data_IF_190935235534
#
_entry.id   IF_190935235534
#
_cell.length_a   1.000
_cell.length_b   1.000
_cell.length_c   1.000
_cell.angle_alpha   90.00
_cell.angle_beta   90.00
_cell.angle_gamma   90.00
#
_symmetry.space_group_name_H-M   'P 1'
#
loop_
_entity.id
_entity.type
_entity.pdbx_description
1 polymer ?
#
# COMPACT_ATOMS: atom_id res chain seq x y z
N UNK A 1 -6.10 -15.20 17.92
CA UNK A 1 -7.48 -16.52 17.19
C UNK A 1 -7.49 -18.38 17.42
N UNK A 2 -5.68 -18.34 16.78
CA UNK A 2 -5.79 -19.37 16.65
C UNK A 2 -5.70 -20.68 18.29
N UNK A 3 -4.94 -19.91 19.15
CA UNK A 3 -4.97 -20.27 20.59
C UNK A 3 -6.05 -20.22 21.33
N UNK A 4 -7.18 -19.09 20.79
CA UNK A 4 -8.78 -19.19 21.57
C UNK A 4 -9.16 -20.37 20.86
N UNK A 5 -8.85 -20.48 19.47
CA UNK A 5 -9.73 -22.31 19.00
C UNK A 5 -9.05 -23.43 19.49
N UNK A 6 -7.74 -23.31 20.26
CA UNK A 6 -7.05 -24.35 20.97
C UNK A 6 -7.98 -24.78 22.25
N UNK A 7 -8.12 -23.55 22.70
CA UNK A 7 -8.64 -23.79 24.35
C UNK A 7 -10.35 -23.92 24.26
N UNK A 8 -11.10 -23.91 23.17
CA UNK A 8 -12.11 -24.10 22.67
C UNK A 8 -12.22 -25.63 22.96
N UNK A 9 -11.31 -26.05 21.87
CA UNK A 9 -11.09 -27.33 21.40
C UNK A 9 -10.61 -28.26 22.32
N UNK A 10 -9.85 -27.96 23.37
CA UNK A 10 -9.42 -28.44 24.52
C UNK A 10 -10.42 -28.86 25.70
N UNK A 11 -11.61 -27.77 25.47
CA UNK A 11 -12.65 -27.88 26.43
C UNK A 11 -13.53 -28.92 26.13
N UNK A 12 -14.10 -28.42 24.91
CA UNK A 12 -15.26 -28.91 24.07
C UNK A 12 -14.67 -31.34 24.31
N UNK A 13 -13.47 -31.19 24.44
CA UNK A 13 -12.98 -32.83 24.63
C UNK A 13 -14.14 -33.50 25.89
N UNK A 14 -14.30 -32.66 27.08
CA UNK A 14 -15.14 -32.77 28.14
C UNK A 14 -16.34 -34.06 27.55
N UNK A 15 -16.91 -33.57 26.58
CA UNK A 15 -17.74 -34.24 26.01
C UNK A 15 -17.20 -35.92 25.68
N UNK A 16 -16.29 -36.20 25.31
CA UNK A 16 -15.69 -37.72 25.29
C UNK A 16 -14.93 -38.26 26.46
N UNK A 17 -16.14 -39.03 27.30
CA UNK A 17 -16.13 -39.81 28.42
C UNK A 17 -14.63 -40.39 28.79
N UNK A 18 -13.33 -40.63 27.81
CA UNK A 18 -12.13 -41.59 27.69
C UNK A 18 -11.12 -40.58 27.83
N UNK A 19 -11.90 -38.98 27.30
CA UNK A 19 -10.71 -37.94 27.11
C UNK A 19 -10.38 -36.54 28.21
N UNK A 20 -11.95 -36.71 28.53
CA UNK A 20 -11.80 -35.40 29.36
C UNK A 20 -11.43 -33.65 29.15
N UNK A 21 -11.49 -32.61 29.81
CA UNK A 21 -11.03 -31.68 29.43
C UNK A 21 -9.45 -31.53 29.58
N UNK A 22 -9.00 -31.35 28.00
CA UNK A 22 -7.41 -31.24 27.57
C UNK A 22 -6.98 -30.02 28.48
N UNK A 23 -5.83 -30.09 28.53
CA UNK A 23 -4.52 -28.66 28.54
C UNK A 23 -4.12 -27.94 27.57
N UNK A 24 -3.57 -27.05 27.45
CA UNK A 24 -2.84 -26.40 25.96
C UNK A 24 -1.53 -27.62 25.98
N UNK A 25 -1.19 -27.41 27.47
CA UNK A 25 0.08 -28.48 27.30
C UNK A 25 -0.14 -30.01 26.81
N UNK A 26 -1.08 -30.54 27.10
CA UNK A 26 -1.58 -31.88 26.67
C UNK A 26 -1.51 -31.90 25.26
N UNK A 27 -2.60 -30.74 24.23
CA UNK A 27 -2.39 -30.90 22.63
C UNK A 27 -1.27 -30.26 22.47
N UNK A 28 -0.33 -29.78 22.97
CA UNK A 28 1.58 -29.41 22.22
C UNK A 28 2.09 -30.04 22.39
N UNK A 29 2.11 -31.10 23.07
CA UNK A 29 2.49 -32.58 23.67
C UNK A 29 1.97 -33.95 23.04
N UNK A 30 1.31 -33.90 23.08
CA UNK A 30 0.51 -35.37 22.37
C UNK A 30 0.11 -34.93 20.66
N UNK A 31 0.73 -36.14 20.00
CA UNK A 31 0.82 -35.74 18.45
C UNK A 31 -0.82 -36.09 17.89
N UNK A 32 -1.66 -37.40 18.69
CA UNK A 32 -3.05 -37.66 18.55
C UNK A 32 -3.92 -36.13 18.43
N UNK A 33 -3.59 -35.52 19.81
CA UNK A 33 -4.72 -34.32 20.27
C UNK A 33 -4.47 -33.26 19.04
N UNK A 34 -3.13 -32.76 19.16
CA UNK A 34 -2.52 -31.94 18.09
C UNK A 34 -3.03 -32.24 16.34
N UNK A 35 -3.80 -33.49 15.92
CA UNK A 35 -3.92 -33.75 14.76
C UNK A 35 -5.32 -33.73 14.89
N UNK A 36 -5.76 -33.93 15.56
CA UNK A 36 -7.26 -33.82 16.33
C UNK A 36 -8.00 -32.59 15.81
N UNK A 37 -6.83 -31.65 16.42
CA UNK A 37 -7.27 -30.08 16.70
C UNK A 37 -7.19 -29.65 15.09
N UNK A 38 -6.43 -29.91 14.49
CA UNK A 38 -5.79 -29.70 13.41
C UNK A 38 -7.40 -29.76 12.40
N UNK A 39 -7.51 -31.68 12.22
CA UNK A 39 -8.64 -32.21 11.20
C UNK A 39 -9.74 -31.61 11.81
N UNK A 40 -10.20 -30.86 12.79
CA UNK A 40 -11.60 -30.57 13.45
C UNK A 40 -11.81 -29.33 13.29
N UNK A 41 -10.94 -28.29 13.94
CA UNK A 41 -10.68 -26.85 14.11
C UNK A 41 -10.57 -26.08 12.89
N UNK A 42 -9.66 -26.62 11.70
CA UNK A 42 -8.80 -26.28 10.39
C UNK A 42 -8.15 -25.10 10.88
N UNK A 43 -7.18 -24.98 11.72
CA UNK A 43 -6.54 -23.57 11.74
C UNK A 43 -5.61 -23.54 11.22
N UNK A 44 -5.67 -22.05 10.55
CA UNK A 44 -4.57 -21.41 9.99
C UNK A 44 -3.92 -21.79 9.85
N UNK A 45 -2.92 -23.03 9.01
CA UNK A 45 -1.68 -23.46 8.98
C UNK A 45 -0.67 -22.50 9.41
N UNK A 46 -0.55 -21.92 8.46
CA UNK A 46 1.21 -20.84 8.52
C UNK A 46 0.70 -20.46 10.14
N UNK A 47 -0.28 -19.99 10.94
CA UNK A 47 -0.30 -19.40 12.10
C UNK A 47 0.07 -20.42 12.57
N UNK A 48 -0.47 -21.54 13.31
CA UNK A 48 0.15 -22.51 14.18
C UNK A 48 1.33 -22.72 13.76
N UNK A 49 1.58 -23.35 12.66
CA UNK A 49 3.08 -23.81 12.45
C UNK A 49 3.96 -22.12 13.18
N UNK A 50 4.03 -21.41 12.62
CA UNK A 50 4.03 -19.97 13.68
C UNK A 50 4.29 -20.76 15.23
N UNK A 51 2.89 -20.47 15.58
CA UNK A 51 2.84 -20.80 17.38
C UNK A 51 3.85 -21.65 17.63
N UNK A 52 4.04 -23.29 16.78
CA UNK A 52 4.27 -23.96 17.59
C UNK A 52 6.05 -23.71 17.27
N UNK A 53 6.51 -23.40 16.16
CA UNK A 53 8.01 -22.29 15.88
C UNK A 53 8.24 -21.56 17.14
N UNK A 54 7.51 -20.75 17.42
CA UNK A 54 7.80 -19.97 18.45
C UNK A 54 8.23 -20.60 19.94
N UNK A 55 6.58 -21.75 20.31
CA UNK A 55 6.96 -22.39 21.36
C UNK A 55 7.98 -23.02 21.50
N UNK A 56 8.26 -24.05 20.24
CA UNK A 56 9.74 -24.58 20.22
C UNK A 56 11.17 -23.92 20.59
N UNK A 57 11.00 -22.94 19.88
CA UNK A 57 11.78 -21.29 20.51
C UNK A 57 12.41 -20.83 21.80
N UNK A 58 11.05 -20.81 22.44
CA UNK A 58 10.97 -19.98 24.12
C UNK A 58 11.93 -21.97 24.83
N UNK A 59 11.68 -22.90 24.44
CA UNK A 59 12.48 -24.23 24.71
C UNK A 59 11.60 -24.77 25.87
N UNK A 60 11.79 -25.92 26.28
CA UNK A 60 11.04 -26.73 27.26
C UNK A 60 11.41 -26.40 28.64
N UNK A 61 12.11 -26.22 28.84
CA UNK A 61 13.40 -25.78 30.40
C UNK A 61 12.52 -24.71 30.75
N UNK A 62 11.81 -23.47 30.15
CA UNK A 62 11.27 -22.42 29.89
C UNK A 62 9.31 -23.04 30.38
N UNK A 63 8.97 -23.46 29.53
CA UNK A 63 7.33 -23.46 29.24
C UNK A 63 6.71 -24.87 30.14
N UNK A 64 7.99 -26.06 30.85
CA UNK A 64 7.43 -27.14 31.88
C UNK A 64 7.64 -28.47 30.59
N UNK A 65 7.01 -28.36 29.47
CA UNK A 65 7.35 -29.12 28.64
C UNK A 65 7.83 -29.27 26.52
N UNK A 66 8.20 -30.53 26.22
CA UNK A 66 8.40 -30.48 25.37
C UNK A 66 7.08 -30.07 23.93
N UNK A 67 7.29 -29.09 23.25
CA UNK A 67 6.36 -29.22 22.30
C UNK A 67 6.78 -29.33 20.94
N UNK A 68 6.27 -30.05 20.18
CA UNK A 68 5.90 -31.27 19.05
C UNK A 68 6.58 -30.34 18.16
N UNK A 69 7.19 -31.13 17.63
CA UNK A 69 7.93 -29.83 16.24
C UNK A 69 6.83 -30.23 15.38
N UNK A 70 6.62 -29.13 14.38
CA UNK A 70 5.62 -28.51 13.46
C UNK A 70 5.74 -29.44 12.04
N UNK A 71 7.01 -29.82 11.93
CA UNK A 71 7.85 -30.56 11.09
C UNK A 71 7.02 -32.09 10.49
N UNK A 72 6.35 -32.39 11.39
CA UNK A 72 5.56 -33.97 12.05
C UNK A 72 4.15 -33.86 11.80
N UNK A 73 3.52 -32.69 11.14
CA UNK A 73 1.99 -32.37 10.85
C UNK A 73 2.36 -32.16 9.72
N UNK A 74 1.49 -32.55 8.14
CA UNK A 74 1.39 -31.72 7.48
C UNK A 74 0.04 -30.41 7.62
N UNK A 75 0.89 -29.40 8.06
CA UNK A 75 0.82 -28.23 7.56
C UNK A 75 1.44 -27.33 6.69
N UNK A 76 0.82 -28.19 5.59
CA UNK A 76 1.28 -27.41 4.03
C UNK A 76 1.12 -26.15 4.58
N UNK A 77 2.35 -25.18 4.73
CA UNK A 77 1.95 -23.51 4.63
C UNK A 77 1.63 -23.86 3.03
N UNK A 78 0.49 -22.94 2.36
CA UNK A 78 0.59 -22.75 0.92
C UNK A 78 1.83 -22.50 0.50
N UNK A 79 2.50 -22.86 -0.54
CA UNK A 79 3.66 -22.33 -1.36
C UNK A 79 3.87 -20.61 -1.44
N UNK A 80 4.38 -20.08 -0.83
CA UNK A 80 4.60 -18.51 -0.67
C UNK A 80 4.94 -18.02 -1.69
N UNK A 81 3.81 -18.30 -2.87
CA UNK A 81 4.01 -17.26 -4.08
C UNK A 81 3.98 -15.34 -3.58
N UNK A 82 5.58 -15.36 -3.93
CA UNK A 82 6.04 -13.76 -4.18
C UNK A 82 4.88 -13.34 -4.90
N UNK A 83 4.75 -12.06 -4.58
CA UNK A 83 3.81 -11.20 -5.56
C UNK A 83 4.14 -10.98 -6.90
N UNK A 84 3.58 -11.11 -7.88
CA UNK A 84 4.34 -10.74 -9.02
C UNK A 84 4.99 -9.22 -9.38
N UNK A 85 5.74 -9.37 -10.18
CA UNK A 85 6.24 -8.15 -10.39
C UNK A 85 5.22 -7.22 -11.52
N UNK A 86 4.64 -5.76 -11.44
CA UNK A 86 3.27 -5.29 -12.74
C UNK A 86 4.42 -5.13 -13.86
N UNK A 87 3.97 -5.34 -15.13
CA UNK A 87 4.87 -6.10 -16.13
C UNK A 87 4.58 -4.45 -16.67
N UNK A 88 5.81 -4.07 -17.43
CA UNK A 88 6.34 -2.72 -18.14
C UNK A 88 5.67 -2.09 -17.75
N UNK A 89 4.71 -2.18 -19.47
CA UNK A 89 3.76 -1.85 -20.33
C UNK A 89 2.58 -0.74 -19.01
N UNK A 90 2.06 -2.17 -18.23
CA UNK A 90 0.88 -2.16 -16.98
C UNK A 90 1.81 -0.34 -15.58
N UNK A 91 2.96 -1.02 -15.77
CA UNK A 91 3.66 -0.01 -14.47
C UNK A 91 3.84 1.27 -15.58
N UNK A 92 4.58 1.53 -16.13
CA UNK A 92 4.90 2.69 -17.19
C UNK A 92 3.35 3.56 -17.44
N UNK A 93 1.95 2.65 -17.32
CA UNK A 93 1.02 3.45 -17.51
C UNK A 93 0.07 3.76 -15.95
N UNK A 94 0.84 3.66 -15.01
CA UNK A 94 0.29 3.37 -13.52
C UNK A 94 1.12 5.10 -13.35
N UNK A 95 2.49 4.91 -13.70
CA UNK A 95 3.06 5.99 -13.63
C UNK A 95 2.50 7.31 -14.70
N UNK A 96 2.19 7.05 -15.79
CA UNK A 96 1.69 8.35 -16.55
C UNK A 96 0.56 8.91 -15.61
N UNK A 97 -0.41 7.75 -16.07
CA UNK A 97 -1.90 7.86 -15.20
C UNK A 97 -1.74 8.48 -13.58
N UNK A 98 -0.80 8.09 -12.79
CA UNK A 98 -0.89 9.02 -11.77
C UNK A 98 -0.19 10.33 -11.67
N UNK A 99 0.86 10.45 -12.47
CA UNK A 99 1.08 11.85 -12.83
C UNK A 99 0.33 12.69 -13.31
N UNK A 100 -0.88 12.67 -14.48
CA UNK A 100 -1.86 13.55 -14.91
C UNK A 100 -3.06 13.90 -13.24
N UNK A 101 -3.12 12.13 -12.69
CA UNK A 101 -4.30 13.02 -11.88
C UNK A 101 -3.46 13.87 -10.48
N UNK A 102 -2.17 14.09 -10.36
CA UNK A 102 -1.31 14.40 -9.88
C UNK A 102 -1.62 16.30 -10.50
N UNK A 103 -1.55 16.03 -11.53
CA UNK A 103 -1.49 17.32 -11.86
C UNK A 103 -3.18 17.88 -12.27
N UNK A 104 -3.94 17.37 -12.15
CA UNK A 104 -5.48 17.47 -12.16
C UNK A 104 -5.81 17.93 -11.03
N UNK A 105 -5.18 17.23 -9.98
CA UNK A 105 -5.37 17.78 -8.34
C UNK A 105 -4.52 18.69 -7.97
N UNK A 106 -3.55 18.98 -8.06
CA UNK A 106 -2.27 20.19 -8.05
C UNK A 106 -3.09 21.67 -8.11
N UNK A 107 -3.87 22.11 -9.02
CA UNK A 107 -4.70 23.22 -9.06
C UNK A 107 -5.54 23.29 -7.76
N UNK A 108 -5.96 22.74 -6.89
CA UNK A 108 -6.87 22.22 -5.93
C UNK A 108 -6.08 22.93 -4.34
N UNK A 109 -4.87 22.71 -4.57
CA UNK A 109 -3.40 22.78 -3.21
C UNK A 109 -4.37 23.76 -1.78
N UNK A 110 -4.37 24.99 -2.52
CA UNK A 110 -4.98 25.99 -1.59
C UNK A 110 -6.66 26.05 -1.41
N UNK A 111 -6.85 25.22 -1.90
CA UNK A 111 -8.82 25.54 -2.17
C UNK A 111 -9.20 24.37 -0.84
N UNK A 112 -8.57 23.19 -1.17
CA UNK A 112 -8.94 21.94 -0.70
C UNK A 112 -9.61 22.12 0.87
N UNK A 113 -8.68 22.71 1.51
CA UNK A 113 -8.80 22.77 3.02
C UNK A 113 -10.04 23.55 3.28
N UNK A 114 -10.26 25.41 3.19
CA UNK A 114 -11.70 26.28 2.72
C UNK A 114 -12.74 25.09 2.33
N UNK A 115 -12.70 24.56 0.95
CA UNK A 115 -13.84 23.48 0.93
C UNK A 115 -13.97 22.52 1.62
N UNK A 116 -13.46 21.81 1.96
CA UNK A 116 -13.55 20.61 3.50
C UNK A 116 -14.32 21.42 4.23
N UNK A 117 -13.98 22.32 5.10
CA UNK A 117 -14.10 23.02 5.92
C UNK A 117 -15.47 23.44 6.12
N UNK A 118 -16.22 23.89 4.90
CA UNK A 118 -17.13 24.26 4.96
C UNK A 118 -18.56 22.86 5.16
N UNK A 119 -17.85 21.73 4.87
CA UNK A 119 -18.92 20.83 5.02
C UNK A 119 -18.71 20.30 6.87
N UNK A 120 -18.52 20.98 7.43
CA UNK A 120 -18.51 21.45 8.90
C UNK A 120 -20.18 21.70 9.33
N UNK A 121 -21.08 22.45 8.35
CA UNK A 121 -22.56 22.66 8.02
C UNK A 121 -22.72 21.31 6.89
N UNK A 122 -24.14 20.94 8.13
CA UNK A 122 -24.67 19.65 7.14
C UNK A 122 -25.43 19.51 5.95
N UNK A 123 -26.04 21.34 5.85
CA UNK A 123 -26.46 21.26 4.68
C UNK A 123 -25.69 22.13 3.65
N UNK A 124 -24.52 22.17 3.44
CA UNK A 124 -23.73 22.22 2.98
C UNK A 124 -23.33 21.39 1.80
N UNK A 125 -23.66 21.37 0.83
CA UNK A 125 -23.19 20.73 -0.72
C UNK A 125 -24.66 19.77 -1.15
N UNK A 126 -25.99 19.80 0.21
CA UNK A 126 -27.21 18.71 0.13
C UNK A 126 -27.88 19.69 -1.42
N UNK A 127 -28.80 19.37 -2.03
CA UNK A 127 -29.82 19.98 -3.09
C UNK A 127 -30.74 20.74 -1.90
N UNK A 128 -31.31 21.70 -3.11
CA UNK A 128 -32.19 22.50 -2.44
C UNK A 128 -33.61 21.77 -1.68
N UNK A 129 -33.84 20.51 -2.97
CA UNK A 129 -35.04 20.08 -1.96
C UNK A 129 -35.09 19.34 -0.50
N UNK A 130 -33.69 19.16 -0.77
CA UNK A 130 -33.27 18.18 1.20
C UNK A 130 -33.14 19.20 1.74
N UNK A 131 -32.84 20.62 1.36
CA UNK A 131 -32.86 21.54 2.46
C UNK A 131 -33.74 21.76 2.86
N UNK A 132 -34.52 22.34 2.39
CA UNK A 132 -36.01 22.89 1.83
C UNK A 132 -37.00 21.64 3.22
N UNK A 133 -36.61 20.57 3.12
CA UNK A 133 -37.32 19.36 3.80
C UNK A 133 -36.51 19.16 5.14
N UNK A 134 -35.77 20.11 5.51
CA UNK A 134 -34.53 20.11 6.87
C UNK A 134 -35.26 21.42 7.37
N UNK A 135 -34.66 22.50 6.51
CA UNK A 135 -34.87 23.71 7.00
C UNK A 135 -36.10 24.53 7.09
N UNK A 136 -37.20 24.13 6.34
CA UNK A 136 -38.43 25.23 6.23
C UNK A 136 -38.47 25.79 4.37
N UNK A 137 -39.63 26.47 4.21
CA UNK A 137 -39.23 26.99 2.84
C UNK A 137 -38.76 28.73 2.90
N UNK A 138 -38.83 29.03 4.51
CA UNK A 138 -37.99 30.61 4.30
C UNK A 138 -36.71 30.60 4.96
N UNK A 139 -36.13 28.79 4.96
CA UNK A 139 -34.88 29.51 5.39
C UNK A 139 -33.61 29.75 4.29
N UNK A 140 -32.47 30.31 4.89
CA UNK A 140 -31.65 30.87 3.71
C UNK A 140 -30.75 29.30 2.99
N UNK A 141 -30.72 29.14 2.10
CA UNK A 141 -29.81 27.78 1.55
C UNK A 141 -28.53 27.61 1.35
N UNK A 142 -27.66 26.86 1.70
CA UNK A 142 -26.73 26.48 1.54
C UNK A 142 -26.44 26.44 0.16
N UNK A 143 -24.66 26.59 -0.57
CA UNK A 143 -25.05 26.11 -1.91
C UNK A 143 -24.81 24.59 -1.70
N UNK A 144 -25.52 23.59 -3.06
CA UNK A 144 -25.46 22.79 -3.34
C UNK A 144 -23.89 22.35 -4.01
N UNK A 145 -23.89 20.79 -4.09
CA UNK A 145 -22.49 20.23 -4.44
C UNK A 145 -22.05 20.86 -5.98
N UNK A 146 -22.26 21.30 -6.59
CA UNK A 146 -22.18 21.75 -7.98
C UNK A 146 -21.49 23.23 -7.62
N UNK A 147 -23.18 24.12 -6.76
CA UNK A 147 -22.37 25.81 -6.69
C UNK A 147 -21.35 25.59 -5.95
N UNK A 148 -20.99 24.63 -4.94
CA UNK A 148 -20.14 24.69 -3.84
C UNK A 148 -18.66 24.60 -5.03
N UNK A 149 -18.95 23.71 -5.92
CA UNK A 149 -17.26 23.31 -6.46
C UNK A 149 -17.13 24.47 -7.48
N UNK A 150 -18.10 25.50 -7.61
CA UNK A 150 -17.61 26.34 -8.50
C UNK A 150 -17.20 27.39 -7.38
N UNK A 151 -17.96 27.64 -6.09
CA UNK A 151 -17.77 29.03 -5.39
C UNK A 151 -16.03 28.74 -4.96
N UNK A 152 -15.81 27.21 -4.57
CA UNK A 152 -13.86 27.00 -4.16
C UNK A 152 -13.33 27.05 -5.74
N UNK A 153 -13.58 27.52 -6.93
CA UNK A 153 -12.84 26.60 -8.09
C UNK A 153 -12.11 25.51 -8.27
N UNK A 154 -12.93 24.76 -7.62
CA UNK A 154 -12.50 23.28 -7.77
C UNK A 154 -13.61 22.38 -9.11
N UNK A 155 -13.91 22.60 -9.73
CA UNK A 155 -14.67 22.51 -10.76
C UNK A 155 -14.05 21.31 -11.78
N UNK A 156 -12.78 22.08 -12.50
CA UNK A 156 -11.85 21.26 -13.04
C UNK A 156 -10.81 19.81 -12.26
N UNK A 157 -10.61 20.59 -10.92
CA UNK A 157 -10.20 19.31 -9.71
C UNK A 157 -11.04 18.43 -10.04
N UNK A 158 -12.44 18.51 -9.44
CA UNK A 158 -13.38 17.63 -9.62
C UNK A 158 -13.98 16.81 -11.08
N UNK A 159 -13.60 16.60 -11.97
CA UNK A 159 -13.92 16.01 -12.94
C UNK A 159 -13.13 14.51 -13.16
N UNK A 160 -13.85 13.85 -13.98
CA UNK A 160 -13.61 12.46 -14.42
C UNK A 160 -13.45 11.62 -13.23
N UNK A 161 -11.97 11.01 -13.25
CA UNK A 161 -12.03 9.92 -11.97
C UNK A 161 -12.59 10.85 -10.57
N UNK A 162 -12.76 12.09 -10.42
CA UNK A 162 -13.12 12.98 -9.08
C UNK A 162 -14.06 13.46 -9.35
N UNK A 163 -14.87 13.36 -10.31
CA UNK A 163 -16.35 14.00 -10.31
C UNK A 163 -17.05 13.74 -8.91
N UNK A 164 -18.13 14.48 -8.70
CA UNK A 164 -18.50 14.59 -7.65
C UNK A 164 -20.15 15.45 -7.46
N UNK A 165 -20.69 14.91 -8.27
CA UNK A 165 -21.98 15.30 -8.37
C UNK A 165 -23.02 15.57 -6.99
N UNK A 166 -22.63 15.43 -5.91
CA UNK A 166 -23.47 15.07 -5.18
C UNK A 166 -22.56 14.92 -3.63
N UNK A 167 -23.15 15.46 -2.61
CA UNK A 167 -22.46 15.40 -1.19
C UNK A 167 -22.36 13.78 -0.64
N UNK A 168 -23.04 12.81 -0.82
CA UNK A 168 -22.80 11.66 -0.42
C UNK A 168 -22.02 10.83 -1.08
N UNK A 169 -21.18 11.41 -2.22
CA UNK A 169 -20.23 10.98 -2.89
C UNK A 169 -18.49 11.27 -2.04
N UNK A 170 -18.61 12.32 -1.65
CA UNK A 170 -17.46 12.98 -1.28
C UNK A 170 -16.60 12.64 -0.54
N UNK A 171 -17.18 11.65 0.05
CA UNK A 171 -16.13 10.78 1.25
C UNK A 171 -15.49 9.48 0.20
N UNK A 172 -16.11 9.22 -0.87
CA UNK A 172 -15.70 8.16 -1.33
C UNK A 172 -14.62 8.76 -2.61
N UNK A 173 -14.92 10.04 -3.05
CA UNK A 173 -14.34 10.99 -3.65
C UNK A 173 -12.34 11.06 -2.58
N UNK A 174 -13.02 11.25 -1.79
CA UNK A 174 -11.48 12.34 -1.20
C UNK A 174 -10.69 10.59 -1.28
N UNK A 175 -11.48 9.74 -0.80
CA UNK A 175 -10.86 8.27 -0.32
C UNK A 175 -10.03 8.05 -1.94
N UNK A 176 -10.29 7.89 -2.98
CA UNK A 176 -9.89 8.09 -4.35
C UNK A 176 -8.63 8.84 -4.55
N UNK A 177 -8.98 10.24 -4.09
CA UNK A 177 -7.78 11.34 -3.98
C UNK A 177 -6.66 10.44 -3.31
N UNK A 178 -6.84 10.38 -2.07
CA UNK A 178 -6.15 9.63 -1.28
C UNK A 178 -5.29 8.55 -1.66
N UNK A 179 -6.47 7.57 -2.32
CA UNK A 179 -5.48 6.67 -2.76
C UNK A 179 -4.62 6.23 -3.87
N UNK A 180 -5.07 7.69 -4.64
CA UNK A 180 -4.05 8.36 -5.82
C UNK A 180 -2.20 8.45 -5.14
N UNK A 181 -2.34 9.37 -4.14
CA UNK A 181 -1.46 10.29 -3.55
C UNK A 181 -0.85 9.12 -2.56
N UNK A 182 -0.78 7.90 -1.97
CA UNK A 182 -0.54 6.93 -1.36
C UNK A 182 -0.09 6.03 -2.83
N UNK A 183 -0.36 5.94 -3.73
CA UNK A 183 -0.13 4.96 -5.11
C UNK A 183 1.02 5.78 -5.18
N UNK A 184 1.27 7.38 -5.29
CA UNK A 184 2.46 7.65 -6.30
C UNK A 184 3.40 7.45 -4.98
N UNK A 185 3.27 7.69 -3.41
CA UNK A 185 4.24 7.37 -2.96
C UNK A 185 4.69 6.25 -2.74
N UNK A 186 4.28 4.98 -3.21
CA UNK A 186 4.36 3.65 -3.27
C UNK A 186 5.26 3.20 -4.71
N UNK A 187 4.79 3.75 -5.72
CA UNK A 187 5.24 4.00 -6.80
C UNK A 187 6.84 4.59 -6.54
N UNK A 188 7.01 5.29 -5.82
CA UNK A 188 8.36 5.92 -6.35
C UNK A 188 9.65 5.72 -4.79
N UNK A 189 9.00 5.42 -3.66
CA UNK A 189 9.56 4.88 -2.93
C UNK A 189 9.67 3.60 -2.45
N UNK A 190 8.63 2.97 -3.11
CA UNK A 190 8.69 1.57 -2.33
C UNK A 190 8.30 1.17 -1.08
N UNK A 191 7.84 2.31 0.05
CA UNK A 191 7.44 1.97 1.43
C UNK A 191 6.56 0.53 1.40
N UNK A 192 6.25 0.13 2.78
CA UNK A 192 5.39 -0.80 3.20
C UNK A 192 3.75 0.22 3.21
N UNK A 193 2.93 -0.58 2.62
CA UNK A 193 1.62 -0.23 2.98
C UNK A 193 1.64 0.50 4.29
N UNK A 194 1.93 -0.12 5.59
CA UNK A 194 2.18 -0.03 6.79
C UNK A 194 2.87 1.56 7.04
N UNK A 195 4.03 1.86 6.58
CA UNK A 195 4.63 2.81 6.31
C UNK A 195 4.29 3.81 5.61
N UNK A 196 3.73 3.60 4.65
CA UNK A 196 2.94 4.72 4.30
C UNK A 196 1.69 5.49 4.67
N UNK A 197 0.69 4.79 5.39
CA UNK A 197 -0.31 4.74 5.66
C UNK A 197 -0.20 5.44 7.21
N UNK A 198 1.28 4.91 8.00
CA UNK A 198 1.97 5.90 9.09
C UNK A 198 2.53 7.09 9.20
N UNK A 199 2.32 7.43 8.12
CA UNK A 199 3.41 8.86 7.63
C UNK A 199 2.46 9.89 8.53
N UNK A 200 3.56 10.94 9.30
CA UNK A 200 2.47 12.17 9.93
C UNK A 200 2.22 13.47 8.90
N UNK A 201 1.22 14.21 9.60
CA UNK A 201 1.55 15.18 8.70
C UNK A 201 2.53 16.17 8.75
N UNK A 202 3.87 16.07 9.70
CA UNK A 202 4.94 16.84 9.52
C UNK A 202 6.01 15.64 8.61
N UNK A 203 5.33 14.73 8.03
CA UNK A 203 6.32 13.77 7.05
C UNK A 203 7.55 14.29 6.09
N UNK A 204 7.62 15.50 5.89
CA UNK A 204 8.57 16.33 4.88
C UNK A 204 9.50 16.67 5.75
N UNK A 205 10.95 16.41 5.53
CA UNK A 205 11.87 17.07 6.05
C UNK A 205 12.61 18.14 5.10
N UNK A 206 12.90 19.26 5.71
CA UNK A 206 13.58 20.16 4.92
C UNK A 206 14.96 19.93 4.19
N UNK A 207 15.65 18.54 4.75
CA UNK A 207 17.09 18.31 4.46
C UNK A 207 16.68 17.66 3.30
N UNK A 208 17.08 18.70 1.69
CA UNK A 208 17.30 17.91 0.91
C UNK A 208 18.70 16.90 0.83
N UNK A 209 18.15 15.80 -0.01
CA UNK A 209 19.01 14.68 -0.18
C UNK A 209 20.32 14.84 -0.77
N UNK A 210 20.16 15.50 -1.62
CA UNK A 210 20.93 15.97 -2.76
C UNK A 210 21.41 16.98 -3.44
N UNK A 211 22.40 18.49 -2.98
CA UNK A 211 22.76 19.29 -3.69
C UNK A 211 22.62 19.34 -5.15
N UNK A 212 22.08 20.62 -5.52
CA UNK A 212 22.23 20.92 -6.79
C UNK A 212 23.66 20.95 -7.34
N UNK A 213 23.69 20.26 -8.41
CA UNK A 213 25.33 20.57 -9.05
C UNK A 213 25.13 21.63 -10.22
N UNK A 214 25.85 22.47 -9.69
CA UNK A 214 26.46 23.79 -10.77
C UNK A 214 27.84 23.25 -11.27
N UNK A 215 28.02 23.36 -12.68
CA UNK A 215 29.34 23.35 -13.58
C UNK A 215 30.08 24.86 -13.23
N UNK A 216 31.02 24.40 -13.47
CA UNK A 216 32.37 25.82 -13.24
C UNK A 216 31.80 26.97 -14.09
N UNK A 217 30.47 26.90 -14.77
CA UNK A 217 29.97 28.14 -15.65
C UNK A 217 28.73 28.87 -14.63
N UNK A 218 28.76 28.04 -13.29
CA UNK A 218 27.42 27.95 -12.86
C UNK A 218 25.78 27.72 -13.50
N UNK A 219 26.00 26.99 -14.37
CA UNK A 219 24.73 25.96 -15.36
C UNK A 219 24.07 25.07 -14.20
N UNK A 220 23.08 25.08 -13.92
CA UNK A 220 22.68 23.93 -13.38
C UNK A 220 22.71 22.76 -14.04
N UNK A 221 23.28 21.93 -13.84
CA UNK A 221 23.35 20.15 -14.72
C UNK A 221 22.60 19.38 -13.76
N UNK A 222 22.83 19.29 -12.58
CA UNK A 222 21.92 18.42 -11.75
C UNK A 222 20.87 19.31 -10.67
N UNK A 223 19.74 18.98 -10.81
CA UNK A 223 18.62 19.67 -9.43
C UNK A 223 19.14 19.30 -8.45
N UNK A 224 18.80 19.96 -7.37
CA UNK A 224 18.70 19.53 -6.06
C UNK A 224 17.56 18.27 -6.05
N UNK A 225 17.97 16.99 -6.41
CA UNK A 225 16.83 16.02 -6.12
C UNK A 225 16.49 15.42 -4.66
N UNK A 226 15.21 15.07 -4.62
CA UNK A 226 14.88 14.19 -3.26
C UNK A 226 14.88 14.97 -2.22
N UNK A 227 13.61 15.04 -1.25
CA UNK A 227 13.16 15.10 -0.03
C UNK A 227 12.87 14.06 0.81
N UNK A 228 13.95 14.29 1.80
CA UNK A 228 13.42 12.62 2.97
C UNK A 228 12.17 13.04 3.74
N UNK A 229 11.11 11.47 3.31
CA UNK A 229 10.04 11.58 4.19
C UNK A 229 10.28 10.64 5.37
N UNK A 230 9.77 11.06 6.44
CA UNK A 230 9.67 10.61 7.93
C UNK A 230 8.57 9.78 7.87
N UNK A 231 8.55 8.27 8.52
CA UNK A 231 7.43 7.63 8.88
C UNK A 231 8.49 6.80 10.05
N UNK A 232 7.29 5.81 10.47
CA UNK A 232 7.92 4.74 11.28
C UNK A 232 7.68 3.74 10.94
N UNK A 233 8.85 2.68 10.57
CA UNK A 233 9.06 0.95 10.56
C UNK A 233 8.74 0.41 11.66
N UNK A 234 8.19 -1.21 11.99
CA UNK A 234 8.24 -1.29 12.80
C UNK A 234 8.89 -2.92 12.96
N UNK A 235 9.20 -2.85 11.75
CA UNK A 235 10.01 -4.41 10.98
C UNK A 235 11.51 -4.69 11.78
N UNK A 236 11.33 -5.90 12.59
CA UNK A 236 12.58 -6.46 12.83
C UNK A 236 12.66 -5.47 14.52
N UNK A 237 12.32 -4.19 14.73
CA UNK A 237 12.86 -3.52 15.93
C UNK A 237 11.49 -3.79 16.78
N UNK A 238 10.25 -4.24 16.73
CA UNK A 238 9.53 -4.42 17.89
C UNK A 238 8.78 -3.07 18.43
N UNK A 239 9.41 -1.83 17.86
CA UNK A 239 8.41 -0.41 18.39
C UNK A 239 8.73 0.27 17.05
N UNK A 240 8.12 1.32 17.23
CA UNK A 240 8.21 2.05 15.82
C UNK A 240 9.20 3.13 15.88
N UNK A 241 10.00 2.60 15.05
CA UNK A 241 11.60 3.79 14.60
C UNK A 241 11.07 4.91 13.58
N UNK A 242 11.91 5.51 13.94
CA UNK A 242 11.57 6.57 12.56
C UNK A 242 12.80 6.09 11.35
N UNK A 243 12.42 6.34 10.46
CA UNK A 243 12.81 6.05 9.35
C UNK A 243 13.20 7.42 7.95
N UNK A 244 13.88 7.52 7.51
CA UNK A 244 14.12 8.37 6.07
C UNK A 244 13.98 7.85 4.99
N UNK A 245 13.51 8.27 4.04
CA UNK A 245 13.26 7.82 2.31
C UNK A 245 13.09 8.85 1.36
N UNK A 246 14.20 8.16 0.59
CA UNK A 246 14.53 9.44 -0.35
C UNK A 246 12.94 9.38 -1.36
N UNK A 247 12.60 10.37 -1.95
CA UNK A 247 11.05 10.43 -2.55
C UNK A 247 11.63 11.79 -3.48
N UNK A 248 11.22 11.61 -4.97
CA UNK A 248 11.18 12.63 -5.90
C UNK A 248 10.28 13.77 -5.52
N UNK A 249 10.26 14.67 -6.50
CA UNK A 249 9.57 15.87 -6.45
C UNK A 249 7.89 15.90 -6.50
N UNK A 250 7.62 14.26 -7.46
CA UNK A 250 6.19 13.71 -7.85
C UNK A 250 5.61 13.59 -6.53
N UNK A 251 6.46 12.94 -5.50
CA UNK A 251 6.04 12.52 -3.82
C UNK A 251 5.60 13.63 -3.31
N UNK A 252 6.69 15.04 -3.30
CA UNK A 252 6.65 16.01 -2.77
C UNK A 252 4.98 16.97 -2.98
N UNK A 253 5.13 16.79 -4.35
CA UNK A 253 3.91 17.34 -4.78
C UNK A 253 2.46 16.45 -4.42
N UNK A 254 2.75 14.94 -4.50
CA UNK A 254 1.55 14.10 -3.90
C UNK A 254 1.62 14.20 -2.52
N UNK A 255 2.74 14.43 -1.58
CA UNK A 255 2.37 14.37 0.08
C UNK A 255 1.85 16.13 0.33
N UNK A 256 2.18 16.99 -0.55
CA UNK A 256 1.60 18.67 -0.41
C UNK A 256 -0.15 18.84 -0.62
N UNK A 257 -0.53 17.35 -1.70
CA UNK A 257 -2.18 17.86 -1.57
C UNK A 257 -2.78 16.92 -0.98
N UNK A 258 -1.63 15.86 -0.28
CA UNK A 258 -2.20 15.52 0.72
C UNK A 258 -2.92 15.95 2.09
N UNK A 259 -1.71 16.68 2.49
CA UNK A 259 -1.39 17.50 3.53
C UNK A 259 -2.83 18.46 3.29
N UNK A 260 -2.93 19.33 2.04
CA UNK A 260 -4.06 20.18 2.23
C UNK A 260 -5.61 19.47 2.08
N UNK A 261 -5.84 18.33 1.85
CA UNK A 261 -7.07 17.26 2.59
C UNK A 261 -6.77 17.65 4.03
N UNK A 262 -5.75 16.51 4.49
CA UNK A 262 -6.05 16.93 5.71
C UNK A 262 -6.11 17.61 6.79
N UNK A 263 -5.83 18.94 6.08
CA UNK A 263 -6.13 20.14 6.92
C UNK A 263 -7.34 20.12 7.10
N UNK A 264 -8.16 20.16 6.05
CA UNK A 264 -9.50 20.32 5.46
C UNK A 264 -10.00 19.06 6.31
N UNK A 265 -9.90 17.83 6.78
CA UNK A 265 -10.46 16.68 7.52
C UNK A 265 -10.26 17.01 9.54
N UNK A 266 -9.09 17.81 9.53
CA UNK A 266 -8.61 17.99 10.81
C UNK A 266 -9.08 19.14 11.00
N UNK A 267 -9.74 20.25 10.78
CA UNK A 267 -10.82 20.72 11.27
C UNK A 267 -11.96 20.22 11.14
N UNK A 268 -12.44 19.70 10.74
CA UNK A 268 -14.06 18.99 10.79
C UNK A 268 -13.68 17.81 11.43
N UNK A 269 -12.83 17.53 11.96
CA UNK A 269 -12.46 16.45 13.70
C UNK A 269 -12.19 17.57 15.02
N UNK A 270 -11.35 18.88 14.40
CA UNK A 270 -11.15 19.39 15.79
C UNK A 270 -9.88 19.05 16.41
N UNK A 271 -8.61 18.09 15.53
CA UNK A 271 -7.56 17.89 15.68
C UNK A 271 -6.45 18.58 15.52
N UNK A 272 -5.28 18.91 16.06
CA UNK A 272 -4.20 19.48 16.42
C UNK A 272 -3.33 19.37 14.99
N UNK A 273 -2.37 19.60 13.88
CA UNK A 273 -1.66 19.25 12.91
C UNK A 273 -0.12 19.22 13.48
N UNK A 274 -0.30 18.06 14.59
CA UNK A 274 1.07 17.59 14.97
C UNK A 274 1.65 16.86 14.39
N UNK A 275 2.93 15.89 15.17
CA UNK A 275 3.43 14.68 14.88
C UNK A 275 2.34 13.07 14.59
N UNK A 276 1.28 13.43 15.77
CA UNK A 276 0.68 12.50 15.81
C UNK A 276 -0.52 12.53 15.10
N UNK A 277 -1.09 13.50 14.06
CA UNK A 277 -2.10 13.45 13.06
C UNK A 277 -1.59 12.48 11.85
N UNK A 278 -1.75 12.09 11.40
CA UNK A 278 -1.98 11.07 10.10
C UNK A 278 -1.86 11.89 8.97
N UNK A 279 -1.03 11.28 7.90
CA UNK A 279 -1.73 12.64 6.49
C UNK A 279 -3.04 11.92 6.04
N UNK A 280 -3.05 10.94 5.92
CA UNK A 280 -4.05 10.27 5.10
C UNK A 280 -5.01 9.92 6.25
N UNK A 281 -5.96 11.19 6.95
CA UNK A 281 -7.03 11.18 7.97
C UNK A 281 -8.33 10.36 7.41
N UNK A 282 -8.76 9.65 8.05
CA UNK A 282 -10.84 8.75 7.47
C UNK A 282 -10.87 9.92 7.02
N UNK A 283 -12.00 10.29 5.97
CA UNK A 283 -13.04 11.40 5.60
C UNK A 283 -14.32 11.26 6.15
N UNK A 284 -14.42 9.75 6.76
CA UNK A 284 -15.77 9.38 7.72
C UNK A 284 -16.98 10.20 8.19
N UNK A 285 -16.04 11.45 8.52
CA UNK A 285 -16.86 12.37 8.98
C UNK A 285 -17.50 13.32 8.25
N UNK A 286 -17.66 12.82 7.01
CA UNK A 286 -18.35 13.65 5.69
C UNK A 286 -19.27 12.20 5.05
N UNK A 287 -19.49 11.58 5.91
CA UNK A 287 -20.25 10.14 5.21
C UNK A 287 -21.84 10.42 6.36
N UNK A 288 -22.93 9.74 6.34
CA UNK A 288 -24.06 9.56 6.48
C UNK A 288 -23.93 9.33 8.36
N UNK A 289 -22.82 8.39 8.76
CA UNK A 289 -22.67 8.04 9.82
C UNK A 289 -21.56 9.12 10.53
N UNK A 290 -21.48 10.11 10.28
CA UNK A 290 -20.76 11.29 11.00
C UNK A 290 -20.83 10.96 12.48
N UNK A 291 -21.72 10.74 13.33
CA UNK A 291 -21.98 10.87 14.76
C UNK A 291 -21.41 9.96 14.92
N UNK A 292 -20.81 9.21 14.33
CA UNK A 292 -19.91 7.44 14.99
C UNK A 292 -18.72 7.77 14.34
N UNK A 293 -18.05 9.06 13.67
CA UNK A 293 -17.02 8.88 12.66
C UNK A 293 -15.69 9.25 13.91
N UNK A 294 -14.59 8.00 14.20
CA UNK A 294 -13.54 8.68 14.97
C UNK A 294 -12.42 9.02 13.83
N UNK A 295 -11.53 9.93 14.50
CA UNK A 295 -10.12 9.97 14.16
C UNK A 295 -9.45 8.58 14.05
N UNK A 296 -9.17 8.58 12.84
CA UNK A 296 -8.08 7.60 12.10
C UNK A 296 -7.67 7.58 11.04
N UNK A 297 -6.86 6.79 10.63
CA UNK A 297 -6.30 6.82 9.49
C UNK A 297 -7.32 5.61 8.41
N UNK A 298 -7.68 6.25 7.05
CA UNK A 298 -7.82 5.59 5.54
C UNK A 298 -7.85 4.44 5.76
N UNK A 299 -8.54 3.43 5.57
CA UNK A 299 -8.51 2.26 5.18
C UNK A 299 -8.81 2.64 3.62
N UNK A 300 -8.02 1.72 2.63
CA UNK A 300 -8.14 1.71 1.67
C UNK A 300 -9.21 0.33 1.11
N UNK A 301 -10.42 0.16 1.11
CA UNK A 301 -10.80 -1.15 0.57
C UNK A 301 -10.89 -1.18 -1.03
N UNK A 302 -11.28 -2.27 -1.28
CA UNK A 302 -10.62 -2.68 -2.86
C UNK A 302 -12.85 -2.31 -3.15
N UNK A 303 -13.59 -2.14 -1.95
CA UNK A 303 -15.10 -1.78 -2.64
C UNK A 303 -14.60 -0.37 -2.98
N UNK A 304 -14.20 0.26 -2.29
CA UNK A 304 -13.48 2.11 -2.31
C UNK A 304 -12.77 2.87 -3.76
N UNK A 305 -12.03 1.45 -3.98
CA UNK A 305 -11.24 1.96 -4.92
C UNK A 305 -11.63 1.20 -6.17
N UNK A 306 -12.71 0.78 -6.43
CA UNK A 306 -12.86 -0.91 -7.35
C UNK A 306 -13.11 0.04 -8.66
N UNK A 307 -13.49 0.92 -8.44
CA UNK A 307 -13.96 2.05 -9.90
C UNK A 307 -12.57 2.89 -10.49
N UNK A 308 -11.81 3.00 -9.70
CA UNK A 308 -10.50 3.49 -10.18
C UNK A 308 -9.56 3.48 -11.55
N UNK A 309 -9.08 4.20 -11.92
CA UNK A 309 -8.40 3.94 -13.42
C UNK A 309 -7.41 3.15 -13.16
N UNK A 310 -6.78 3.30 -11.88
CA UNK A 310 -5.30 2.70 -11.46
C UNK A 310 -5.66 1.02 -11.31
N UNK A 311 -7.02 0.62 -10.96
CA UNK A 311 -7.20 -0.63 -11.19
C UNK A 311 -7.73 -1.39 -12.30
N UNK A 312 -8.53 -0.29 -13.06
CA UNK A 312 -9.09 -0.86 -14.25
C UNK A 312 -8.23 -1.02 -15.57
N UNK A 313 -6.94 -0.41 -15.64
CA UNK A 313 -5.76 -1.17 -16.35
C UNK A 313 -5.90 -2.51 -17.03
N UNK A 314 -6.08 -3.09 -18.02
CA UNK A 314 -6.61 -4.51 -18.39
C UNK A 314 -5.57 -5.08 -18.82
N UNK A 315 -5.33 -6.05 -18.51
CA UNK A 315 -3.84 -7.46 -19.12
C UNK A 315 -3.63 -7.31 -20.41
N UNK A 316 -2.64 -7.74 -21.30
CA UNK A 316 -2.58 -7.97 -22.63
C UNK A 316 -1.65 -9.27 -22.61
N UNK A 317 -1.80 -10.21 -23.60
CA UNK A 317 -0.56 -11.21 -23.91
C UNK A 317 0.52 -11.04 -23.92
N UNK A 318 1.51 -9.68 -24.24
CA UNK A 318 2.46 -9.15 -23.78
C UNK A 318 2.84 -8.88 -22.43
N UNK A 319 1.71 -8.79 -21.33
CA UNK A 319 2.23 -8.86 -20.32
C UNK A 319 2.59 -10.07 -19.43
N UNK A 320 1.20 -11.35 -19.92
CA UNK A 320 1.57 -12.40 -19.09
C UNK A 320 3.17 -13.12 -19.69
N UNK A 321 3.15 -13.47 -21.26
CA UNK A 321 4.75 -13.18 -20.99
C UNK A 321 5.82 -12.55 -20.38
N UNK A 322 5.44 -11.42 -20.11
CA UNK A 322 6.66 -10.42 -19.10
C UNK A 322 6.81 -11.52 -17.90
N UNK A 323 5.62 -11.79 -16.97
CA UNK A 323 5.42 -12.43 -16.02
C UNK A 323 5.70 -13.69 -16.27
N UNK A 324 5.69 -14.63 -17.06
CA UNK A 324 6.19 -15.89 -17.29
C UNK A 324 7.51 -15.99 -17.44
N UNK A 325 8.53 -14.85 -17.72
CA UNK A 325 9.63 -14.32 -17.82
C UNK A 325 10.41 -14.20 -16.38
N UNK A 326 9.21 -12.89 -15.87
CA UNK A 326 10.20 -12.81 -14.21
C UNK A 326 10.18 -13.69 -13.57
N UNK A 327 9.21 -14.61 -13.53
CA UNK A 327 8.82 -15.66 -12.74
C UNK A 327 8.44 -17.47 -13.03
N UNK A 328 9.60 -17.86 -13.92
CA UNK A 328 9.19 -19.14 -14.61
C UNK A 328 8.63 -20.33 -13.80
N UNK A 329 8.96 -19.97 -12.95
CA UNK A 329 8.21 -21.30 -11.42
C UNK A 329 6.69 -21.08 -11.11
N UNK A 330 6.37 -20.30 -11.96
CA UNK A 330 4.98 -19.74 -11.80
C UNK A 330 3.51 -19.60 -13.38
N UNK A 331 3.33 -20.55 -13.25
CA UNK A 331 1.91 -20.88 -14.28
C UNK A 331 0.93 -19.69 -14.42
N UNK A 332 1.09 -18.48 -15.14
CA UNK A 332 0.58 -17.39 -15.14
C UNK A 332 -0.33 -17.30 -15.79
N UNK A 333 0.10 -18.51 -17.28
CA UNK A 333 -1.32 -18.52 -18.15
C UNK A 333 -2.42 -19.13 -17.65
N UNK A 334 -2.25 -20.12 -16.53
CA UNK A 334 -3.60 -20.87 -16.06
C UNK A 334 -4.07 -19.99 -14.80
N UNK A 335 -3.74 -19.07 -14.05
CA UNK A 335 -3.74 -17.94 -13.41
C UNK A 335 -4.72 -17.18 -13.63
N UNK A 336 -5.95 -17.37 -12.96
CA UNK A 336 -7.63 -16.73 -13.34
C UNK A 336 -7.40 -15.46 -13.08
N UNK A 337 -6.45 -14.75 -12.42
CA UNK A 337 -6.23 -13.62 -11.33
C UNK A 337 -5.65 -12.67 -12.80
N UNK A 338 -4.77 -13.61 -13.50
CA UNK A 338 -3.60 -12.62 -14.29
C UNK A 338 -4.53 -13.02 -15.98
N UNK A 339 -5.64 -13.12 -16.40
CA UNK A 339 -5.80 -13.85 -17.43
C UNK A 339 -5.85 -12.42 -18.36
N UNK A 340 -5.79 -12.44 -19.19
CA UNK A 340 -6.04 -11.46 -20.74
C UNK A 340 -6.96 -10.94 -20.91
N UNK A 341 -7.49 -9.33 -20.35
CA UNK A 341 -9.03 -8.96 -20.31
C UNK A 341 -9.38 -8.81 -18.97
N UNK A 342 -8.62 -9.36 -18.15
CA UNK A 342 -8.99 -9.17 -16.88
C UNK A 342 -7.92 -7.39 -16.41
N UNK A 343 -8.76 -6.76 -14.87
CA UNK A 343 -7.81 -5.87 -14.56
C UNK A 343 -7.12 -6.03 -14.06
N UNK A 344 -5.87 -5.71 -13.64
CA UNK A 344 -4.57 -6.02 -13.05
C UNK A 344 -4.98 -6.03 -11.47
N UNK A 345 -4.94 -6.82 -11.25
CA UNK A 345 -4.78 -7.14 -9.63
C UNK A 345 -3.60 -6.51 -8.87
N UNK A 346 -4.23 -5.13 -8.68
CA UNK A 346 -3.13 -4.23 -7.92
C UNK A 346 -2.83 -4.53 -6.52
N UNK A 347 -1.93 -4.19 -5.99
CA UNK A 347 -1.74 -4.70 -4.63
C UNK A 347 -0.36 -3.60 -4.23
N UNK A 348 -0.11 -3.25 -3.01
CA UNK A 348 0.92 -1.90 -2.86
C UNK A 348 1.91 -2.80 -2.41
N UNK A 349 2.35 -4.16 -2.36
CA UNK A 349 3.34 -5.10 -2.31
C UNK A 349 4.22 -5.45 -3.77
N UNK A 350 3.50 -5.02 -4.40
CA UNK A 350 3.44 -5.25 -5.94
C UNK A 350 4.77 -4.05 -6.18
N UNK A 351 4.49 -2.79 -5.70
CA UNK A 351 5.25 -1.42 -6.67
C UNK A 351 6.57 -1.98 -5.71
N UNK A 352 6.86 -2.21 -4.66
CA UNK A 352 7.45 -2.29 -3.70
C UNK A 352 8.96 -3.30 -4.26
N UNK A 353 7.93 -4.37 -5.06
CA UNK A 353 8.81 -6.01 -6.22
C UNK A 353 9.83 -5.17 -6.92
N UNK A 354 8.49 -4.61 -7.74
CA UNK A 354 8.44 -3.64 -9.01
C UNK A 354 10.08 -3.00 -9.45
N UNK A 355 9.84 -2.05 -8.30
CA UNK A 355 10.83 -1.02 -7.77
C UNK A 355 11.98 -1.69 -7.50
N UNK A 356 11.87 -2.82 -6.87
CA UNK A 356 13.32 -3.85 -6.53
C UNK A 356 14.20 -4.35 -8.31
N UNK A 357 12.71 -5.16 -8.44
CA UNK A 357 13.09 -5.93 -10.02
C UNK A 357 13.72 -4.92 -11.23
N UNK A 358 13.08 -3.80 -11.31
CA UNK A 358 13.31 -3.63 -12.55
C UNK A 358 14.42 -1.89 -11.98
N UNK A 359 14.51 -1.90 -10.96
CA UNK A 359 14.93 -1.12 -10.69
C UNK A 359 17.28 -1.85 -10.43
N UNK A 360 17.35 -2.98 -10.18
CA UNK A 360 18.34 -4.13 -10.38
C UNK A 360 18.24 -4.01 -11.91
N UNK A 361 17.25 -4.46 -12.38
CA UNK A 361 17.35 -4.87 -13.92
C UNK A 361 18.25 -3.71 -14.88
N UNK A 362 18.07 -2.47 -14.51
CA UNK A 362 18.11 -1.33 -14.79
C UNK A 362 19.81 -1.06 -15.24
N UNK A 363 19.90 -1.45 -13.90
CA UNK A 363 21.61 -1.59 -13.89
C UNK A 363 22.39 -0.20 -12.98
N UNK A 364 21.48 0.62 -12.63
CA UNK A 364 21.78 2.24 -11.74
C UNK A 364 21.60 1.73 -10.55
N UNK A 365 20.96 0.67 -9.88
CA UNK A 365 20.78 0.55 -8.30
C UNK A 365 21.86 -0.81 -7.86
N UNK A 366 22.38 -0.84 -7.14
CA UNK A 366 23.35 -2.24 -6.47
C UNK A 366 21.99 -2.51 -5.42
N UNK A 367 22.69 -3.22 -4.78
CA UNK A 367 21.28 -4.53 -4.00
C UNK A 367 21.67 -3.38 -2.44
N UNK A 368 22.94 -3.00 -2.28
CA UNK A 368 23.23 -2.02 -1.53
C UNK A 368 22.46 -0.72 -1.48
N UNK A 369 22.14 -0.22 -2.25
CA UNK A 369 21.32 0.89 -2.23
C UNK A 369 19.96 0.87 -2.40
N UNK A 370 19.99 -0.40 -3.00
CA UNK A 370 17.96 -1.57 -2.51
C UNK A 370 17.60 -1.35 -1.09
N UNK A 371 18.94 -2.05 -0.48
CA UNK A 371 18.60 -2.44 1.27
C UNK A 371 18.33 -1.19 1.61
N UNK A 372 19.42 -0.26 1.43
CA UNK A 372 19.23 1.13 2.44
C UNK A 372 17.97 1.92 1.86
N UNK A 373 17.60 1.95 0.72
CA UNK A 373 16.05 2.32 0.53
C UNK A 373 14.60 2.21 1.29
N UNK A 374 15.06 0.60 1.33
CA UNK A 374 14.49 -0.54 1.51
C UNK A 374 14.00 -0.67 3.24
N UNK A 375 15.26 -0.36 3.86
CA UNK A 375 15.54 -0.43 5.45
C UNK A 375 15.49 -1.96 5.65
N UNK A 376 16.41 -2.66 5.03
CA UNK A 376 16.69 -4.23 5.14
C UNK A 376 17.99 -4.82 6.26
N UNK A 377 17.79 -5.22 6.98
CA UNK A 377 18.45 -5.96 7.49
C UNK A 377 19.91 -6.15 6.94
N UNK A 378 20.02 -6.95 6.16
CA UNK A 378 20.51 -7.75 5.44
C UNK A 378 20.22 -7.95 3.61
N UNK A 379 21.35 -7.92 2.60
CA UNK A 379 21.40 -8.14 1.50
C UNK A 379 20.64 -8.42 0.91
N UNK A 380 20.35 -10.22 1.00
CA UNK A 380 19.91 -11.12 1.13
C UNK A 380 18.26 -10.98 0.90
N UNK A 381 17.88 -9.81 2.39
CA UNK A 381 16.30 -9.58 1.94
C UNK A 381 16.25 -8.56 0.52
N UNK A 382 17.43 -7.55 0.44
CA UNK A 382 17.11 -6.97 -0.87
C UNK A 382 17.21 -7.84 -2.29
N UNK A 383 17.95 -9.05 -2.26
CA UNK A 383 18.04 -9.91 -3.47
C UNK A 383 16.63 -10.90 -3.36
N UNK A 384 15.92 -11.21 -1.72
CA UNK A 384 14.71 -11.88 -2.34
C UNK A 384 13.62 -10.90 -3.08
N UNK A 385 14.06 -9.42 -2.76
CA UNK A 385 12.67 -8.39 -3.96
C UNK A 385 12.87 -8.46 -5.49
N UNK A 386 14.18 -8.18 -5.34
CA UNK A 386 14.46 -8.30 -7.03
C UNK A 386 15.00 -9.78 -7.55
N UNK A 387 14.30 -10.79 -6.45
CA UNK A 387 15.11 -11.90 -7.37
C UNK A 387 13.94 -12.38 -8.64
N UNK A 388 15.12 -12.84 -9.51
CA UNK A 388 14.97 -13.16 -11.28
C UNK A 388 15.00 -11.91 -11.97
N UNK A 389 15.56 -10.62 -11.35
CA UNK A 389 15.76 -9.31 -12.18
C UNK A 389 16.20 -9.64 -13.93
N UNK A 390 17.26 -10.94 -13.20
CA UNK A 390 18.42 -10.97 -14.66
C UNK A 390 17.46 -11.56 -15.66
N UNK A 391 16.44 -12.13 -15.54
CA UNK A 391 15.37 -12.59 -16.33
C UNK A 391 14.74 -11.99 -17.43
N UNK A 392 14.52 -10.30 -17.19
CA UNK A 392 13.99 -9.21 -18.05
C UNK A 392 15.03 -8.63 -17.81
N UNK A 393 15.93 -8.77 -19.40
CA UNK A 393 17.18 -8.06 -19.90
C UNK A 393 16.74 -6.35 -20.71
N UNK A 394 16.42 -5.60 -19.95
CA UNK A 394 16.09 -4.68 -20.46
C UNK A 394 16.77 -2.93 -19.28
N UNK A 395 16.97 -1.79 -19.77
CA UNK A 395 17.26 -1.09 -20.83
C UNK A 395 18.97 -0.85 -19.94
N UNK A 396 19.88 -0.65 -21.11
CA UNK A 396 20.57 0.50 -21.98
C UNK A 396 20.83 -0.80 -23.51
N UNK A 397 20.16 -1.51 -23.60
CA UNK A 397 20.22 -2.21 -24.79
C UNK A 397 19.12 -1.81 -25.72
N UNK A 398 19.53 -2.06 -26.95
CA UNK A 398 18.13 -2.26 -28.03
C UNK A 398 18.21 -3.19 -28.82
N UNK A 399 16.60 -4.07 -28.78
CA UNK A 399 16.26 -5.00 -29.57
C UNK A 399 16.40 -5.05 -30.80
N UNK A 400 17.56 -5.93 -31.17
CA UNK A 400 17.48 -6.31 -32.98
C UNK A 400 16.75 -7.58 -33.81
N UNK A 401 15.66 -6.62 -34.15
CA UNK A 401 14.64 -7.85 -34.53
C UNK A 401 15.02 -8.48 -35.69
N UNK A 402 16.59 -7.96 -36.24
CA UNK A 402 17.21 -9.40 -37.20
C UNK A 402 17.52 -10.52 -36.77
N UNK A 403 17.96 -10.16 -35.27
CA UNK A 403 18.98 -11.04 -34.35
C UNK A 403 17.60 -11.64 -33.46
N UNK A 404 16.73 -11.11 -33.08
CA UNK A 404 15.72 -11.75 -32.18
C UNK A 404 16.17 -11.96 -30.55
N UNK A 405 17.28 -10.59 -30.48
CA UNK A 405 18.15 -10.74 -29.06
C UNK A 405 18.36 -8.91 -28.69
N UNK A 406 17.84 -8.92 -27.71
CA UNK A 406 18.94 -7.29 -26.63
C UNK A 406 19.73 -7.28 -26.46
N UNK A 407 20.54 -6.17 -27.35
CA UNK A 407 21.95 -6.11 -27.44
C UNK A 407 22.46 -4.75 -26.33
N UNK A 408 23.50 -5.04 -25.49
CA UNK A 408 23.89 -4.15 -24.34
C UNK A 408 25.29 -2.99 -25.25
N UNK A 409 25.01 -2.09 -24.37
CA UNK A 409 26.00 -0.76 -24.98
C UNK A 409 27.29 -1.44 -24.49
N UNK A 410 27.91 -1.27 -25.22
CA UNK A 410 29.94 -1.71 -24.67
C UNK A 410 30.44 -0.89 -22.98
N UNK A 411 29.73 -0.07 -22.95
CA UNK A 411 29.60 0.95 -21.02
C UNK A 411 29.24 -0.16 -20.42
N UNK A 412 28.22 -0.72 -20.37
CA UNK A 412 27.17 -1.47 -19.47
C UNK A 412 27.94 -1.94 -18.14
N UNK A 413 27.15 -2.07 -17.23
CA UNK A 413 28.13 -2.28 -16.09
C UNK A 413 27.68 -4.01 -15.69
N UNK A 414 27.14 -5.05 -17.16
CA UNK A 414 26.96 -6.03 -17.02
C UNK A 414 28.42 -6.57 -17.32
N UNK A 415 29.44 -6.16 -17.99
CA UNK A 415 30.07 -5.81 -18.35
C UNK A 415 31.57 -5.64 -17.45
N UNK A 416 30.95 -4.94 -16.23
CA UNK A 416 32.35 -4.90 -15.07
C UNK A 416 32.30 -5.82 -13.80
N UNK A 417 31.70 -7.17 -14.39
CA UNK A 417 32.61 -8.19 -13.74
C UNK A 417 33.07 -8.94 -14.32
#
# INVERSE_FOLDING_TARGET
>A
MVLRMAMKFCYEQKQKRLVGVLSLEQLFTVPVYLAAFIREQKPVGKVLTGILRALVSVGGNRLGYAVLNPSAFDLKAPDFKQHPVIPTRIYLSLINVTGDLIDQLHPGLNRFESFIECFANEHYGRTRIRQKKDLGYNASFHPDMPQALKDHDLSAVFSGEFACAHKRHLQTVLLKMQYTLATVVHLYTGMRDQEVMRMSYICLSDKIAQEAVLDDEGILRDKSQSVNILSTTTKFSGYKKESTWFAPDEVVKAIEIAKAICRGLAKLYKVELDDRCPLFLNPSILSFTRGKAEVGVTSFSLRSTQESTLRLILIKDEDVKELCQSDPSRDFHNDPEFAVGQPWPLTTHQFRRSLAFYGSSSGFLSLPTLRTQFKHMTIQMARYYANNYENLRTIFGYYDESRNEFLLPRNHFAFEY
#
